data_IF_473057217240
#
_entry.id   IF_473057217240
#
_cell.length_a   1.000
_cell.length_b   1.000
_cell.length_c   1.000
_cell.angle_alpha   90.00
_cell.angle_beta   90.00
_cell.angle_gamma   90.00
#
_symmetry.space_group_name_H-M   'P 1'
#
loop_
_entity.id
_entity.type
_entity.pdbx_description
1 polymer ?
#
# COMPACT_ATOMS: atom_id res chain seq x y z
N UNK A 1 -0.17 45.82 5.99
CA UNK A 1 1.34 45.60 5.66
C UNK A 1 1.72 44.13 4.34
N UNK A 2 2.81 44.36 3.52
CA UNK A 2 2.47 43.94 2.46
C UNK A 2 2.15 42.21 2.69
N UNK A 3 1.22 41.69 2.31
CA UNK A 3 1.00 40.60 1.40
C UNK A 3 1.95 39.93 0.23
N UNK A 4 3.12 39.87 -0.05
CA UNK A 4 3.99 39.44 -0.91
C UNK A 4 3.43 38.67 -1.26
N UNK A 5 2.63 38.40 -2.74
CA UNK A 5 1.82 37.69 -3.56
C UNK A 5 2.84 36.38 -3.90
N UNK A 6 2.78 35.76 -3.01
CA UNK A 6 3.11 34.51 -3.42
C UNK A 6 2.13 33.97 -4.77
N UNK A 7 2.87 33.58 -5.93
CA UNK A 7 2.23 33.05 -6.88
C UNK A 7 1.27 31.74 -6.47
N UNK A 8 -0.16 32.00 -6.28
CA UNK A 8 -0.92 30.74 -6.34
C UNK A 8 -0.88 30.11 -7.39
N UNK A 9 -0.97 28.58 -7.11
CA UNK A 9 -1.17 27.78 -8.21
C UNK A 9 -2.52 27.42 -8.37
N UNK A 10 -2.91 27.57 -9.69
CA UNK A 10 -4.29 27.52 -9.90
C UNK A 10 -4.90 25.75 -10.04
N UNK A 11 -5.20 25.11 -8.82
CA UNK A 11 -4.86 23.61 -8.78
C UNK A 11 -6.46 23.34 -9.74
N UNK A 12 -7.39 24.49 -9.88
CA UNK A 12 -9.02 24.12 -9.95
C UNK A 12 -8.53 23.84 -11.86
N UNK A 13 -7.76 24.51 -12.55
CA UNK A 13 -7.68 23.98 -13.90
C UNK A 13 -7.30 22.71 -14.41
N UNK A 14 -7.00 22.36 -13.56
CA UNK A 14 -6.00 20.61 -13.15
C UNK A 14 -7.24 19.51 -12.73
N UNK A 15 -8.33 19.83 -12.04
CA UNK A 15 -9.39 19.31 -11.30
C UNK A 15 -9.46 18.26 -11.97
N UNK A 16 -10.07 18.54 -13.55
CA UNK A 16 -10.81 17.72 -14.53
C UNK A 16 -9.69 17.24 -14.88
N UNK A 17 -8.60 17.56 -15.54
CA UNK A 17 -7.99 16.11 -15.97
C UNK A 17 -7.47 15.27 -15.04
N UNK A 18 -6.78 16.01 -13.95
CA UNK A 18 -6.62 15.13 -12.75
C UNK A 18 -7.73 14.02 -12.25
N UNK A 19 -8.47 14.43 -12.14
CA UNK A 19 -10.15 13.43 -12.22
C UNK A 19 -10.33 12.27 -13.51
N UNK A 20 -10.35 12.75 -14.36
CA UNK A 20 -10.32 11.65 -15.51
C UNK A 20 -9.05 10.72 -15.97
N UNK A 21 -7.58 11.19 -15.56
CA UNK A 21 -6.68 9.91 -15.25
C UNK A 21 -6.77 9.50 -13.53
N UNK A 22 -7.41 9.79 -12.73
CA UNK A 22 -7.41 9.07 -11.58
C UNK A 22 -9.11 7.93 -12.21
N UNK A 23 -10.01 8.43 -12.67
CA UNK A 23 -10.76 7.48 -12.98
C UNK A 23 -10.65 6.19 -13.80
N UNK A 24 -9.71 6.66 -14.37
CA UNK A 24 -8.85 5.76 -15.67
C UNK A 24 -8.00 5.08 -15.56
N UNK A 25 -7.50 5.55 -14.50
CA UNK A 25 -5.93 4.80 -13.43
C UNK A 25 -6.72 3.75 -12.45
N UNK A 26 -8.12 3.74 -12.21
CA UNK A 26 -8.56 2.86 -11.20
C UNK A 26 -9.33 1.70 -12.14
N UNK A 27 -10.08 2.09 -13.21
CA UNK A 27 -10.17 1.42 -14.14
C UNK A 27 -9.45 0.37 -14.29
N UNK A 28 -8.04 0.74 -14.79
CA UNK A 28 -7.09 -0.11 -14.98
C UNK A 28 -6.35 -0.74 -13.99
N UNK A 29 -5.96 -0.37 -12.76
CA UNK A 29 -6.05 -1.49 -11.95
C UNK A 29 -7.06 -1.93 -11.53
N UNK A 30 -8.25 -1.89 -11.90
CA UNK A 30 -9.56 -3.12 -11.46
C UNK A 30 -9.41 -4.03 -12.02
N UNK A 31 -9.23 -3.88 -13.65
CA UNK A 31 -9.41 -4.37 -14.62
C UNK A 31 -7.77 -5.45 -14.84
N UNK A 32 -6.54 -4.64 -14.33
CA UNK A 32 -5.00 -5.76 -13.79
C UNK A 32 -5.60 -6.62 -12.58
N UNK A 33 -6.07 -6.40 -11.92
CA UNK A 33 -6.82 -7.25 -10.58
C UNK A 33 -7.39 -8.20 -10.54
N UNK A 34 -8.90 -8.02 -11.93
CA UNK A 34 -9.49 -8.86 -12.29
C UNK A 34 -9.32 -10.34 -13.12
N UNK A 35 -7.96 -9.35 -14.13
CA UNK A 35 -7.75 -10.31 -15.13
C UNK A 35 -6.51 -11.15 -14.72
N UNK A 36 -5.61 -10.90 -13.44
CA UNK A 36 -4.41 -11.14 -13.41
C UNK A 36 -4.12 -11.55 -11.84
N UNK A 37 -5.16 -11.12 -11.53
CA UNK A 37 -5.28 -11.23 -9.81
C UNK A 37 -4.29 -10.87 -8.98
N UNK A 38 -4.32 -11.31 -7.65
CA UNK A 38 -2.90 -11.63 -6.59
C UNK A 38 -1.72 -12.22 -6.26
N UNK A 39 -0.61 -12.25 -5.99
CA UNK A 39 -0.26 -12.78 -5.94
C UNK A 39 0.34 -12.87 -4.78
N UNK A 40 -0.80 -14.21 -3.99
CA UNK A 40 -0.42 -14.20 -2.45
C UNK A 40 0.85 -14.97 -2.19
N UNK A 41 0.92 -14.27 -0.80
CA UNK A 41 2.36 -15.22 -0.24
C UNK A 41 1.52 -16.41 0.28
N UNK A 42 3.14 -17.00 0.86
CA UNK A 42 2.76 -18.23 2.15
C UNK A 42 1.76 -18.08 3.10
N UNK A 43 1.86 -16.53 3.61
CA UNK A 43 1.11 -15.95 4.73
C UNK A 43 -0.91 -16.61 4.16
N UNK A 44 -1.02 -16.16 2.65
CA UNK A 44 -2.38 -16.51 2.69
C UNK A 44 -3.08 -17.81 1.77
N UNK A 45 -1.36 -18.28 1.49
CA UNK A 45 -1.46 -19.56 0.28
C UNK A 45 -1.29 -20.90 1.85
N UNK A 46 -0.39 -20.57 2.08
CA UNK A 46 0.04 -21.71 2.79
C UNK A 46 1.19 -22.39 1.98
N UNK A 47 2.07 -22.62 2.97
CA UNK A 47 3.35 -23.69 2.51
C UNK A 47 4.39 -23.62 3.00
N UNK A 48 5.88 -23.40 2.53
CA UNK A 48 6.94 -23.14 3.48
C UNK A 48 7.90 -22.23 2.56
N UNK A 49 8.41 -21.27 3.58
CA UNK A 49 9.64 -20.35 3.15
C UNK A 49 10.95 -21.26 3.68
N UNK A 50 11.62 -21.34 3.20
CA UNK A 50 12.98 -21.32 3.66
C UNK A 50 14.42 -20.31 2.52
N UNK A 51 14.50 -19.63 3.67
CA UNK A 51 15.92 -18.59 3.43
C UNK A 51 17.07 -19.25 3.80
N UNK A 52 18.01 -19.43 2.21
CA UNK A 52 19.46 -19.43 2.63
C UNK A 52 20.10 -19.17 2.37
N UNK A 53 21.26 -18.80 2.45
CA UNK A 53 22.34 -18.37 1.91
C UNK A 53 23.37 -19.35 1.66
N UNK A 54 24.10 -19.32 0.65
CA UNK A 54 25.41 -20.32 0.06
C UNK A 54 26.71 -19.50 0.42
N UNK A 55 27.48 -19.97 0.67
CA UNK A 55 29.01 -20.07 1.44
C UNK A 55 29.73 -20.14 0.49
N UNK A 56 29.56 -21.26 -0.79
CA UNK A 56 30.18 -21.85 -1.82
C UNK A 56 29.86 -20.62 -3.15
N UNK A 57 30.23 -19.67 -3.15
CA UNK A 57 30.39 -18.88 -4.34
C UNK A 57 28.99 -18.46 -5.24
N UNK A 58 28.82 -18.50 -6.48
CA UNK A 58 27.72 -18.20 -7.60
C UNK A 58 27.65 -19.42 -7.73
N UNK A 59 26.12 -19.41 -7.59
CA UNK A 59 25.24 -20.75 -7.79
C UNK A 59 24.48 -20.82 -8.89
N UNK A 60 24.11 -21.85 -9.33
CA UNK A 60 23.02 -21.83 -10.47
C UNK A 60 21.36 -22.04 -10.09
N UNK A 61 21.12 -20.71 -10.04
CA UNK A 61 19.48 -21.18 -9.69
C UNK A 61 19.02 -22.46 -10.66
N UNK A 62 19.28 -22.67 -11.79
CA UNK A 62 18.59 -23.55 -12.71
C UNK A 62 18.91 -24.66 -12.32
N UNK A 63 19.92 -25.16 -11.61
CA UNK A 63 20.79 -26.65 -11.27
C UNK A 63 20.11 -26.73 -9.86
N UNK A 64 19.82 -25.82 -8.83
CA UNK A 64 19.23 -25.75 -7.94
C UNK A 64 17.66 -26.21 -7.81
N UNK A 65 17.02 -25.28 -8.27
CA UNK A 65 15.85 -25.39 -8.83
C UNK A 65 15.29 -27.01 -9.41
N UNK A 66 15.79 -27.23 -10.38
CA UNK A 66 16.05 -29.07 -10.72
C UNK A 66 16.31 -29.95 -10.03
N UNK A 67 17.35 -29.39 -9.09
CA UNK A 67 17.60 -30.47 -7.80
C UNK A 67 16.54 -30.63 -6.98
N UNK A 68 15.73 -29.57 -6.44
CA UNK A 68 14.61 -29.68 -5.36
C UNK A 68 13.64 -30.20 -6.25
N UNK A 69 13.06 -29.54 -7.85
CA UNK A 69 11.74 -30.26 -7.92
C UNK A 69 11.72 -31.74 -8.35
N UNK A 70 12.80 -32.18 -8.36
CA UNK A 70 13.15 -33.75 -8.58
C UNK A 70 12.72 -34.38 -7.21
N UNK A 71 12.87 -33.99 -6.15
CA UNK A 71 11.92 -34.53 -5.12
C UNK A 71 10.33 -34.49 -5.02
N UNK A 72 9.61 -34.34 -6.19
CA UNK A 72 8.01 -34.65 -6.35
C UNK A 72 6.92 -33.96 -5.20
N UNK A 73 7.60 -33.21 -4.58
CA UNK A 73 6.91 -32.91 -3.18
C UNK A 73 5.50 -31.67 -3.50
N UNK A 74 5.68 -31.07 -4.42
CA UNK A 74 4.82 -29.94 -4.84
C UNK A 74 5.43 -28.78 -5.79
N UNK A 75 4.58 -27.94 -6.15
CA UNK A 75 5.43 -26.46 -7.03
C UNK A 75 6.20 -25.94 -5.85
N UNK A 76 7.36 -26.18 -6.50
CA UNK A 76 8.76 -25.38 -6.06
C UNK A 76 8.94 -24.19 -6.81
N UNK A 77 9.09 -23.26 -5.99
CA UNK A 77 9.54 -22.02 -6.51
C UNK A 77 10.89 -21.50 -5.87
N UNK A 78 12.18 -21.46 -6.86
CA UNK A 78 13.21 -20.61 -5.95
C UNK A 78 13.77 -19.67 -7.26
N UNK A 79 13.91 -18.48 -6.12
CA UNK A 79 14.29 -17.21 -6.48
C UNK A 79 15.51 -16.83 -6.11
N UNK A 80 16.70 -15.87 -6.37
CA UNK A 80 17.64 -15.11 -5.38
C UNK A 80 16.87 -13.95 -4.65
N UNK A 81 17.55 -13.92 -4.01
CA UNK A 81 16.98 -13.01 -2.76
C UNK A 81 18.07 -11.80 -2.38
N UNK A 82 18.20 -10.76 -2.76
CA UNK A 82 18.87 -9.69 -2.30
C UNK A 82 20.62 -10.06 -3.17
N UNK A 83 21.21 -10.41 -2.60
CA UNK A 83 22.56 -10.89 -3.60
C UNK A 83 22.84 -12.15 -4.23
N UNK A 84 23.57 -12.64 -5.27
CA UNK A 84 23.81 -13.97 -5.90
C UNK A 84 24.00 -15.38 -5.36
N UNK A 85 24.06 -14.67 -3.77
CA UNK A 85 24.43 -16.01 -2.96
C UNK A 85 23.29 -16.23 -1.95
N UNK A 86 22.17 -15.37 -2.06
CA UNK A 86 21.25 -15.40 -1.09
C UNK A 86 19.87 -16.44 -2.02
N UNK A 87 19.31 -17.56 -1.55
CA UNK A 87 18.10 -18.04 -2.20
C UNK A 87 16.53 -17.83 -1.23
N UNK A 88 15.23 -17.91 -1.90
CA UNK A 88 13.83 -18.06 -1.32
C UNK A 88 13.27 -19.32 -1.71
N UNK A 89 13.20 -20.31 -1.28
CA UNK A 89 12.75 -21.51 -1.74
C UNK A 89 11.55 -21.74 -1.46
N UNK A 90 10.71 -21.92 -2.41
CA UNK A 90 9.05 -21.90 -1.58
C UNK A 90 8.36 -22.92 -2.05
N UNK A 91 7.80 -23.82 -1.36
CA UNK A 91 7.23 -24.64 -1.28
C UNK A 91 5.57 -24.49 -1.11
N UNK A 92 4.47 -25.02 -2.03
CA UNK A 92 3.66 -24.50 -2.00
C UNK A 92 3.08 -25.88 -1.12
N UNK A 93 2.01 -25.89 -0.24
CA UNK A 93 1.43 -27.03 0.67
C UNK A 93 1.23 -28.19 -0.15
N UNK A 94 1.71 -29.28 -0.11
CA UNK A 94 1.26 -30.72 -0.16
C UNK A 94 0.67 -31.04 0.58
N UNK A 95 -0.63 -31.69 0.76
CA UNK A 95 -1.69 -32.56 1.14
C UNK A 95 -1.33 -33.41 2.96
N UNK A 96 0.12 -33.30 2.89
CA UNK A 96 0.33 -34.39 3.91
C UNK A 96 1.87 -34.50 4.16
N UNK A 97 1.97 -34.46 5.22
CA UNK A 97 3.69 -34.25 5.86
C UNK A 97 4.64 -33.16 5.27
N UNK A 98 4.02 -32.30 5.92
CA UNK A 98 4.93 -30.94 5.70
C UNK A 98 6.22 -30.55 6.44
N UNK A 99 6.26 -31.25 7.51
CA UNK A 99 7.55 -31.61 8.70
C UNK A 99 8.60 -32.45 7.71
N UNK A 100 8.45 -33.47 7.07
CA UNK A 100 9.06 -34.40 6.83
C UNK A 100 9.54 -33.85 5.10
N UNK A 101 8.56 -33.30 4.81
CA UNK A 101 9.23 -32.35 3.25
C UNK A 101 9.74 -31.19 3.67
N UNK A 102 9.80 -30.36 4.31
CA UNK A 102 10.80 -29.49 4.68
C UNK A 102 12.17 -30.23 5.24
N UNK A 103 12.36 -31.29 6.28
CA UNK A 103 13.67 -31.88 6.43
C UNK A 103 14.17 -32.21 4.68
N UNK A 104 13.30 -33.13 3.78
CA UNK A 104 13.81 -33.65 3.09
C UNK A 104 14.16 -32.48 1.77
N UNK A 105 13.98 -31.43 1.78
CA UNK A 105 14.50 -30.15 1.28
C UNK A 105 15.60 -29.52 2.14
N UNK A 106 15.73 -29.47 3.17
CA UNK A 106 17.02 -29.38 3.45
C UNK A 106 18.07 -29.89 3.47
N UNK A 107 18.29 -31.20 3.59
CA UNK A 107 18.94 -32.34 3.20
C UNK A 107 19.29 -32.49 1.71
N UNK A 108 18.69 -31.83 1.00
CA UNK A 108 18.82 -32.15 -0.27
C UNK A 108 19.53 -30.55 -0.49
N UNK A 109 18.89 -29.89 -0.06
CA UNK A 109 20.08 -28.54 -0.08
C UNK A 109 21.22 -28.40 0.52
N UNK A 110 21.14 -29.03 1.35
CA UNK A 110 22.88 -29.51 2.50
C UNK A 110 23.74 -30.20 1.83
N UNK A 111 23.22 -31.08 1.03
CA UNK A 111 23.89 -31.81 0.02
C UNK A 111 24.48 -31.53 -1.11
N UNK A 112 23.29 -30.12 -1.77
CA UNK A 112 23.64 -29.31 -3.12
C UNK A 112 25.15 -28.62 -2.99
N UNK A 113 25.09 -28.15 -2.10
CA UNK A 113 26.07 -27.13 -1.07
C UNK A 113 26.90 -27.57 -0.40
N UNK A 114 27.06 -29.39 -0.35
CA UNK A 114 28.04 -29.87 0.44
C UNK A 114 28.44 -29.37 1.74
N UNK A 115 26.71 -29.17 2.64
CA UNK A 115 27.13 -28.34 3.83
C UNK A 115 27.49 -26.86 3.76
N UNK A 116 27.76 -26.55 2.89
CA UNK A 116 28.07 -24.76 2.16
C UNK A 116 27.18 -24.23 2.36
N UNK A 117 25.97 -24.28 3.50
CA UNK A 117 24.80 -23.40 3.37
C UNK A 117 24.32 -22.84 4.44
N UNK A 118 23.98 -21.94 5.04
CA UNK A 118 23.32 -21.44 6.03
C UNK A 118 21.62 -21.16 6.25
N UNK A 119 20.80 -21.93 6.84
CA UNK A 119 19.71 -21.26 6.69
C UNK A 119 19.24 -20.32 7.67
N UNK A 120 18.96 -19.43 6.89
CA UNK A 120 18.81 -17.87 7.87
C UNK A 120 17.21 -18.08 8.35
N UNK A 121 16.06 -18.52 7.60
CA UNK A 121 14.71 -18.49 8.19
C UNK A 121 14.16 -19.63 7.39
N UNK A 122 12.91 -20.15 8.36
CA UNK A 122 12.38 -21.50 7.67
C UNK A 122 11.03 -21.03 8.51
N UNK A 123 10.27 -20.63 7.43
CA UNK A 123 8.62 -20.57 7.97
C UNK A 123 7.51 -21.56 7.33
N UNK A 124 6.62 -22.12 8.35
CA UNK A 124 5.56 -23.12 7.81
C UNK A 124 4.40 -21.98 8.12
N UNK A 125 3.16 -22.45 7.53
CA UNK A 125 2.14 -21.64 7.54
C UNK A 125 1.05 -22.55 6.85
N UNK A 126 -0.18 -24.01 7.97
CA UNK A 126 -0.80 -24.57 7.50
C UNK A 126 -2.13 -23.97 7.00
N UNK A 127 -2.84 -24.60 6.20
CA UNK A 127 -3.81 -24.04 5.55
C UNK A 127 -4.58 -23.34 6.37
N UNK A 128 -4.89 -24.37 7.61
CA UNK A 128 -5.52 -23.26 8.53
C UNK A 128 -5.41 -21.62 9.12
N UNK A 129 -4.20 -22.05 9.12
CA UNK A 129 -3.65 -20.38 9.70
C UNK A 129 -3.82 -19.57 8.44
N UNK A 130 -3.28 -20.49 7.89
CA UNK A 130 -3.52 -19.41 6.29
C UNK A 130 -4.53 -18.77 5.99
N UNK A 131 -6.13 -19.73 6.17
CA UNK A 131 -7.20 -18.89 6.27
C UNK A 131 -7.84 -18.30 7.28
N UNK A 132 -7.61 -18.33 8.31
CA UNK A 132 -7.63 -17.28 9.77
C UNK A 132 -6.81 -15.46 9.58
N UNK A 133 -5.48 -16.06 8.84
CA UNK A 133 -4.76 -14.77 8.65
C UNK A 133 -5.72 -13.92 7.43
N UNK A 134 -6.13 -14.53 6.52
CA UNK A 134 -7.04 -13.74 5.25
C UNK A 134 -8.34 -13.02 5.86
N UNK A 135 -8.85 -14.53 6.94
CA UNK A 135 -9.75 -13.42 7.65
C UNK A 135 -9.93 -12.13 8.36
N UNK A 136 -9.00 -12.53 9.52
CA UNK A 136 -8.10 -11.10 9.98
C UNK A 136 -7.53 -10.28 9.44
N UNK A 137 -7.27 -10.68 8.19
CA UNK A 137 -6.36 -9.15 7.19
C UNK A 137 -7.88 -8.08 6.80
N UNK A 138 -8.44 -9.28 6.34
CA UNK A 138 -9.89 -8.34 5.77
C UNK A 138 -10.73 -7.78 7.01
N UNK A 139 -10.56 -8.36 8.13
CA UNK A 139 -11.41 -7.51 9.27
C UNK A 139 -10.73 -6.70 9.34
N UNK A 140 -9.68 -6.44 9.60
CA UNK A 140 -8.64 -5.44 10.21
C UNK A 140 -8.50 -4.69 8.77
N UNK A 141 -8.37 -4.56 7.49
CA UNK A 141 -8.84 -3.51 6.61
C UNK A 141 -10.31 -2.98 6.92
N UNK A 142 -11.20 -4.07 7.34
CA UNK A 142 -12.36 -3.12 7.17
C UNK A 142 -12.66 -2.28 8.27
N UNK A 143 -12.04 -2.84 9.58
CA UNK A 143 -12.32 -2.13 10.93
C UNK A 143 -11.90 -0.88 10.76
N UNK A 144 -10.51 -0.80 10.26
CA UNK A 144 -9.66 0.75 10.21
C UNK A 144 -10.19 1.61 8.95
N UNK A 145 -11.05 1.19 8.16
CA UNK A 145 -11.80 1.90 7.37
C UNK A 145 -12.63 2.26 7.55
N UNK A 146 -13.91 1.41 8.67
CA UNK A 146 -15.02 1.63 9.57
C UNK A 146 -13.95 3.00 10.93
N UNK A 147 -13.41 2.73 11.12
CA UNK A 147 -13.04 3.35 12.18
C UNK A 147 -12.32 5.10 12.03
N UNK A 148 -12.02 4.77 10.85
CA UNK A 148 -11.88 6.43 9.71
C UNK A 148 -12.58 6.94 9.49
N UNK A 149 -13.91 6.39 8.74
CA UNK A 149 -15.08 6.73 8.37
C UNK A 149 -15.65 7.60 9.92
N UNK A 150 -16.03 7.11 10.64
CA UNK A 150 -16.88 6.96 12.07
C UNK A 150 -15.87 8.16 12.94
N UNK A 151 -14.73 8.25 12.69
CA UNK A 151 -13.59 9.57 12.83
C UNK A 151 -14.20 10.80 12.34
N UNK A 152 -13.84 10.54 10.76
CA UNK A 152 -14.44 11.94 10.14
C UNK A 152 -15.63 12.21 10.36
N UNK A 153 -16.72 11.36 10.16
CA UNK A 153 -18.28 11.71 10.77
C UNK A 153 -18.61 12.19 12.28
N UNK A 154 -17.63 12.08 13.31
CA UNK A 154 -17.84 13.07 14.47
C UNK A 154 -16.58 13.96 14.15
N UNK A 155 -15.85 14.34 13.78
CA UNK A 155 -15.07 15.29 13.22
C UNK A 155 -15.24 16.44 12.33
N UNK A 156 -15.73 15.91 11.20
CA UNK A 156 -16.39 16.78 10.05
C UNK A 156 -17.95 16.35 9.60
N UNK A 157 -18.62 17.73 8.68
CA UNK A 157 -20.10 17.34 8.20
C UNK A 157 -19.78 15.71 7.27
N UNK A 158 -21.01 15.26 7.43
CA UNK A 158 -20.77 13.94 6.22
C UNK A 158 -20.09 13.74 4.69
N UNK A 159 -20.61 15.01 3.98
CA UNK A 159 -19.66 15.55 2.78
C UNK A 159 -18.45 15.47 3.05
N UNK A 160 -17.46 15.67 3.99
CA UNK A 160 -16.41 15.45 4.22
C UNK A 160 -15.95 14.14 4.67
N UNK A 161 -16.86 13.40 4.91
CA UNK A 161 -16.54 11.94 5.31
C UNK A 161 -16.54 11.20 4.28
N UNK A 162 -17.47 11.60 3.12
CA UNK A 162 -18.08 10.90 1.84
C UNK A 162 -16.88 11.08 0.98
N UNK A 163 -16.45 12.24 0.99
CA UNK A 163 -15.23 12.54 -0.35
C UNK A 163 -13.76 12.13 0.47
N UNK A 164 -13.50 12.10 1.73
CA UNK A 164 -12.31 11.15 2.55
C UNK A 164 -12.18 9.37 2.18
N UNK A 165 -13.70 9.15 2.14
CA UNK A 165 -13.31 7.16 2.39
C UNK A 165 -13.09 7.32 0.56
N UNK A 166 -13.86 7.76 -0.45
CA UNK A 166 -13.40 7.67 -1.54
C UNK A 166 -12.38 8.05 -1.52
N UNK A 167 -11.32 8.89 -1.54
CA UNK A 167 -9.91 8.96 -1.77
C UNK A 167 -9.75 8.07 -1.15
N UNK A 168 -9.30 7.03 -0.01
CA UNK A 168 -8.65 6.34 0.93
C UNK A 168 -9.05 5.02 -0.02
N UNK A 169 -10.51 4.42 -0.27
CA UNK A 169 -10.71 3.47 -1.49
C UNK A 169 -9.78 3.83 -2.77
N UNK A 170 -9.73 4.79 -3.23
CA UNK A 170 -9.13 5.25 -4.81
C UNK A 170 -7.39 4.71 -4.27
N UNK A 171 -7.06 5.24 -2.41
CA UNK A 171 -5.59 4.72 -2.78
C UNK A 171 -5.20 3.30 -2.79
N UNK A 172 -6.02 2.55 -1.28
CA UNK A 172 -6.40 1.12 -1.81
C UNK A 172 -6.08 0.40 -2.72
N UNK A 173 -7.39 0.80 -3.46
CA UNK A 173 -7.11 0.06 -5.13
C UNK A 173 -5.75 0.42 -6.11
N UNK A 174 -5.60 1.16 -5.46
CA UNK A 174 -4.05 2.00 -6.81
C UNK A 174 -3.05 1.00 -6.05
N UNK A 175 -3.34 0.85 -5.11
CA UNK A 175 -1.96 0.20 -4.78
C UNK A 175 -1.65 -1.23 -4.69
N UNK A 176 -2.61 -1.67 -4.25
CA UNK A 176 -3.35 -3.32 -4.80
C UNK A 176 -3.15 -3.59 -6.30
N UNK A 177 -3.82 -2.83 -7.22
CA UNK A 177 -3.54 -2.37 -8.49
C UNK A 177 -1.99 -2.84 -8.85
N UNK A 178 -1.53 -2.11 -8.43
CA UNK A 178 0.02 -1.57 -9.18
C UNK A 178 0.64 -3.23 -8.63
N UNK A 179 1.02 -3.49 -7.60
CA UNK A 179 1.06 -5.08 -6.55
C UNK A 179 0.74 -6.07 -7.55
N UNK A 180 -0.59 -6.13 -8.20
CA UNK A 180 -1.21 -7.05 -9.12
C UNK A 180 -0.62 -7.12 -10.49
N UNK A 181 -0.41 -5.68 -11.42
CA UNK A 181 0.94 -5.06 -12.48
C UNK A 181 1.79 -5.91 -12.33
N UNK A 182 2.90 -5.68 -11.32
CA UNK A 182 4.06 -5.89 -11.41
C UNK A 182 4.38 -7.64 -10.54
N UNK A 183 3.17 -7.69 -10.19
CA UNK A 183 3.12 -9.20 -9.58
C UNK A 183 4.13 -9.52 -8.24
N UNK A 184 4.11 -8.30 -7.74
CA UNK A 184 4.56 -8.36 -5.73
C UNK A 184 4.07 -8.90 -5.07
N UNK A 185 4.52 -9.92 -4.10
CA UNK A 185 3.69 -10.94 -3.32
C UNK A 185 3.05 -9.85 -2.06
N UNK A 186 1.91 -10.79 -1.73
CA UNK A 186 0.89 -9.89 -1.23
C UNK A 186 0.95 -10.79 0.20
N UNK A 187 1.67 -10.15 1.31
CA UNK A 187 1.83 -11.03 2.72
C UNK A 187 1.11 -9.86 3.62
N UNK A 188 1.47 -10.43 4.81
CA UNK A 188 0.84 -9.78 5.99
C UNK A 188 1.68 -8.73 6.44
N UNK A 189 2.69 -8.38 6.14
CA UNK A 189 3.56 -6.97 5.95
C UNK A 189 2.78 -5.86 5.17
N UNK A 190 2.79 -6.49 3.39
CA UNK A 190 1.89 -5.67 3.04
C UNK A 190 0.24 -5.22 3.07
N UNK A 191 -0.13 -6.11 4.18
CA UNK A 191 -1.64 -5.18 4.97
C UNK A 191 -1.48 -4.98 5.66
N UNK A 192 -0.08 -4.37 6.44
CA UNK A 192 0.37 -3.73 7.70
C UNK A 192 0.27 -2.25 6.81
N UNK A 193 1.41 -2.44 5.04
CA UNK A 193 1.17 -1.54 4.91
C UNK A 193 0.28 -0.76 4.40
N UNK A 194 -0.62 -1.11 3.75
CA UNK A 194 -2.37 -0.33 3.50
C UNK A 194 -3.07 0.05 4.55
N UNK A 195 -2.84 -0.70 5.62
CA UNK A 195 -3.34 0.43 7.03
C UNK A 195 -2.81 1.53 7.53
N UNK A 196 -1.28 1.38 7.27
CA UNK A 196 -0.64 2.08 7.53
C UNK A 196 -1.02 3.55 6.13
N UNK A 197 -0.99 3.26 5.17
CA UNK A 197 -0.87 4.09 3.98
C UNK A 197 -2.69 4.58 4.13
N UNK A 198 -3.81 4.12 4.46
CA UNK A 198 -4.98 4.63 4.92
C UNK A 198 -4.84 5.46 6.33
N UNK A 199 -4.02 5.23 7.01
CA UNK A 199 -3.88 6.36 8.47
C UNK A 199 -3.12 7.41 7.38
N UNK A 200 -2.11 7.38 6.81
CA UNK A 200 -1.25 8.63 6.56
C UNK A 200 -2.21 9.56 5.48
N UNK A 201 -2.84 8.86 4.18
CA UNK A 201 -3.23 9.31 3.36
C UNK A 201 -4.40 10.54 3.92
N UNK A 202 -4.87 9.99 4.86
CA UNK A 202 -5.76 10.84 5.82
C UNK A 202 -5.39 11.99 6.58
N UNK A 203 -4.21 12.00 7.00
CA UNK A 203 -3.70 13.37 7.61
C UNK A 203 -3.75 14.18 6.85
N UNK A 204 -3.07 14.11 5.40
CA UNK A 204 -3.13 15.24 4.44
C UNK A 204 -5.03 15.40 4.09
N UNK A 205 -5.58 14.58 3.95
CA UNK A 205 -7.09 15.14 3.43
C UNK A 205 -7.93 15.91 4.80
N UNK A 206 -7.88 15.39 6.10
CA UNK A 206 -8.20 15.96 7.38
C UNK A 206 -7.31 17.60 7.44
N UNK A 207 -5.92 17.84 6.68
CA UNK A 207 -6.12 18.68 6.89
C UNK A 207 -6.11 20.01 5.82
N UNK A 208 -6.39 19.77 5.07
CA UNK A 208 -6.78 20.35 3.72
C UNK A 208 -8.41 20.60 4.07
N UNK A 209 -9.18 19.30 4.45
CA UNK A 209 -10.64 19.64 4.77
C UNK A 209 -10.30 20.71 6.53
N UNK A 210 -10.02 20.74 6.96
CA UNK A 210 -9.89 21.56 8.09
C UNK A 210 -9.51 22.97 7.46
N UNK A 211 -8.85 23.24 6.54
CA UNK A 211 -8.35 24.41 5.95
C UNK A 211 -9.64 25.01 5.07
N UNK A 212 -10.57 24.19 4.58
CA UNK A 212 -11.54 24.35 3.73
C UNK A 212 -12.94 24.74 4.75
N UNK A 213 -12.98 24.17 5.65
CA UNK A 213 -13.64 24.47 6.35
C UNK A 213 -13.48 25.94 7.31
N UNK A 214 -12.75 26.57 7.47
CA UNK A 214 -11.62 27.73 7.58
C UNK A 214 -12.13 28.50 7.25
N UNK A 215 -11.71 28.44 5.64
CA UNK A 215 -12.23 29.67 4.83
C UNK A 215 -13.54 29.44 4.50
N UNK A 216 -14.27 28.65 4.10
CA UNK A 216 -15.73 28.81 4.30
C UNK A 216 -16.18 29.36 5.25
N UNK A 217 -15.87 29.82 6.40
CA UNK A 217 -16.40 30.73 7.62
C UNK A 217 -15.86 31.97 7.48
N UNK A 218 -14.70 31.94 6.65
CA UNK A 218 -14.50 33.25 6.79
C UNK A 218 -14.50 34.02 5.39
N UNK A 219 -14.92 33.44 4.67
CA UNK A 219 -14.97 34.20 3.32
C UNK A 219 -16.30 33.51 2.36
N UNK A 220 -17.55 34.77 2.65
CA UNK A 220 -18.92 34.72 2.33
C UNK A 220 -19.23 34.44 1.12
N UNK A 221 -18.66 34.64 -0.24
CA UNK A 221 -18.60 35.11 -1.08
C UNK A 221 -17.47 34.32 -2.22
N UNK A 222 -16.99 33.48 -2.04
CA UNK A 222 -16.25 32.57 -2.55
C UNK A 222 -17.05 31.14 -2.87
N UNK A 223 -17.30 30.50 -3.97
CA UNK A 223 -17.55 28.93 -3.80
C UNK A 223 -16.90 28.10 -3.64
N UNK A 224 -17.50 26.57 -2.98
CA UNK A 224 -16.54 25.92 -3.12
C UNK A 224 -15.43 25.25 -3.67
N UNK A 225 -14.98 25.84 -4.60
CA UNK A 225 -13.68 25.32 -5.65
C UNK A 225 -12.90 26.37 -5.31
N UNK A 226 -13.09 27.36 -5.16
CA UNK A 226 -12.05 28.86 -5.19
C UNK A 226 -11.88 28.61 -3.51
N UNK A 227 -12.58 28.48 -2.82
CA UNK A 227 -12.04 27.60 -1.79
C UNK A 227 -11.45 26.97 -1.08
N UNK A 228 -11.61 25.55 -2.21
CA UNK A 228 -10.58 24.26 -2.11
C UNK A 228 -9.32 25.21 -2.88
N UNK A 229 -9.49 25.86 -4.08
CA UNK A 229 -7.91 26.25 -4.19
C UNK A 229 -7.20 26.93 -2.97
N UNK A 230 -7.47 27.72 -2.94
CA UNK A 230 -7.44 28.85 -1.30
C UNK A 230 -6.71 28.12 -0.42
N UNK A 231 -7.28 27.01 0.12
CA UNK A 231 -6.81 25.95 0.79
C UNK A 231 -6.23 24.77 0.62
N UNK A 232 -5.91 24.55 -0.60
CA UNK A 232 -4.68 23.51 -1.06
C UNK A 232 -3.44 24.32 -0.82
N UNK A 233 -3.28 25.83 -1.92
CA UNK A 233 -2.40 26.83 -1.42
C UNK A 233 -1.76 27.12 -0.13
N UNK A 234 -2.66 27.42 0.66
CA UNK A 234 -2.14 27.68 2.28
C UNK A 234 -1.85 26.52 2.88
N UNK A 235 -1.86 24.84 2.70
CA UNK A 235 -1.40 23.76 3.39
C UNK A 235 -0.49 22.98 2.36
N UNK A 236 -0.26 23.68 0.83
CA UNK A 236 1.33 22.77 0.34
C UNK A 236 2.12 22.71 0.71
N UNK A 237 2.72 23.40 1.57
CA UNK A 237 4.16 23.59 1.56
C UNK A 237 4.13 22.49 2.84
N UNK A 238 3.27 22.37 4.09
CA UNK A 238 3.30 21.18 5.10
C UNK A 238 3.32 20.63 4.19
N UNK A 239 1.46 19.43 3.36
CA UNK A 239 1.85 18.55 2.56
C UNK A 239 2.98 18.00 1.71
N UNK A 240 3.48 18.99 1.16
CA UNK A 240 4.87 18.10 0.47
C UNK A 240 6.28 18.24 1.58
N UNK A 241 5.88 18.73 2.41
CA UNK A 241 7.15 18.32 3.46
C UNK A 241 7.42 17.49 3.97
N UNK A 242 6.03 17.26 4.60
CA UNK A 242 5.82 15.44 5.17
C UNK A 242 5.79 14.52 4.34
N UNK A 243 5.29 14.48 3.15
CA UNK A 243 5.23 13.62 2.03
C UNK A 243 7.18 13.59 1.39
N UNK A 244 7.65 14.43 0.93
CA UNK A 244 8.83 14.34 1.05
C UNK A 244 9.78 13.44 2.10
N UNK A 245 9.58 14.28 2.90
CA UNK A 245 10.47 14.07 4.32
C UNK A 245 10.31 12.08 4.70
N UNK A 246 8.89 11.73 4.29
CA UNK A 246 8.91 10.17 4.65
C UNK A 246 9.05 9.31 3.26
N UNK A 247 9.35 9.92 2.21
CA UNK A 247 9.46 9.33 1.01
C UNK A 247 11.22 9.60 1.11
N UNK A 248 11.62 9.89 1.36
CA UNK A 248 13.13 10.00 1.88
C UNK A 248 13.84 8.50 2.73
N UNK A 249 12.66 8.56 3.49
CA UNK A 249 13.06 7.47 4.46
C UNK A 249 12.36 6.25 4.13
N UNK A 250 11.21 6.07 3.55
CA UNK A 250 11.02 5.41 2.43
C UNK A 250 11.82 4.81 1.43
N UNK A 251 12.50 5.57 0.53
CA UNK A 251 13.50 4.77 -0.47
C UNK A 251 14.55 4.43 0.30
N UNK A 252 15.25 5.07 1.49
CA UNK A 252 16.04 4.23 2.39
C UNK A 252 15.79 3.00 2.52
N UNK A 253 14.89 2.84 3.31
CA UNK A 253 14.77 1.33 3.63
C UNK A 253 14.61 0.58 2.49
N UNK A 254 13.71 1.00 1.08
CA UNK A 254 13.58 0.34 -0.11
C UNK A 254 15.11 0.01 -0.09
N UNK A 255 16.33 0.69 -0.54
CA UNK A 255 17.58 0.47 -0.98
C UNK A 255 18.74 0.38 -0.32
N UNK A 256 18.20 0.19 1.09
CA UNK A 256 19.47 -0.02 1.99
C UNK A 256 18.77 -1.17 2.99
N UNK A 257 17.24 -1.23 3.09
CA UNK A 257 16.72 -2.37 4.19
C UNK A 257 16.87 -4.12 3.96
N UNK A 258 17.23 -4.18 2.58
CA UNK A 258 17.34 -5.34 2.25
C UNK A 258 15.39 -5.73 1.68
N UNK A 259 15.40 -7.03 1.27
CA UNK A 259 14.50 -7.55 0.57
C UNK A 259 13.34 -7.89 0.65
N UNK A 260 13.72 -8.12 2.15
CA UNK A 260 12.45 -8.37 3.84
C UNK A 260 11.14 -6.92 3.77
N UNK A 261 11.98 -6.06 3.39
CA UNK A 261 11.57 -4.55 3.48
C UNK A 261 11.32 -3.72 2.15
N UNK A 262 11.47 -4.49 1.33
CA UNK A 262 11.73 -3.72 -0.18
C UNK A 262 10.10 -3.74 -0.29
N UNK A 263 8.97 -4.79 0.15
CA UNK A 263 7.68 -5.04 -0.17
C UNK A 263 6.71 -3.85 0.58
N UNK A 264 7.40 -4.08 1.48
CA UNK A 264 6.29 -2.75 2.59
C UNK A 264 7.07 -1.58 1.73
N UNK A 265 8.51 -1.23 2.06
CA UNK A 265 8.60 0.19 1.61
C UNK A 265 8.18 0.28 0.04
N UNK A 266 8.26 -0.60 -0.88
CA UNK A 266 7.32 -0.14 -1.69
C UNK A 266 6.10 0.22 -1.86
N UNK A 267 5.16 -0.61 -1.22
CA UNK A 267 3.69 -0.56 -1.04
C UNK A 267 3.29 1.28 -0.37
N UNK A 268 4.81 1.55 0.58
CA UNK A 268 4.30 3.08 1.30
C UNK A 268 4.54 4.06 0.24
N UNK A 269 5.67 3.50 -0.39
CA UNK A 269 6.19 4.70 -1.53
C UNK A 269 4.67 5.51 -2.45
N UNK A 270 4.22 3.50 -2.63
CA UNK A 270 3.18 4.25 -3.54
C UNK A 270 1.90 4.74 -3.10
N UNK A 271 1.70 4.19 -1.76
CA UNK A 271 0.93 5.11 -0.68
C UNK A 271 0.88 6.35 -0.55
N UNK A 272 2.04 6.57 -0.75
CA UNK A 272 1.94 8.11 0.25
C UNK A 272 1.94 9.31 -1.26
N UNK A 273 2.69 8.81 -2.09
CA UNK A 273 2.60 9.23 -3.49
C UNK A 273 0.85 9.56 -3.75
N UNK A 274 0.41 8.25 -4.19
CA UNK A 274 -0.87 8.39 -4.61
C UNK A 274 -1.73 9.18 -3.22
N UNK A 275 -1.56 9.01 -2.09
CA UNK A 275 -2.72 9.39 -0.80
C UNK A 275 -2.33 11.13 -0.89
N UNK A 276 -0.53 11.73 -1.37
CA UNK A 276 -1.34 13.28 -1.72
C UNK A 276 -1.52 13.53 -2.72
N UNK A 277 -1.22 12.89 -3.94
CA UNK A 277 -2.28 13.16 -5.06
C UNK A 277 -3.77 13.26 -4.83
N UNK A 278 -4.33 12.14 -4.31
CA UNK A 278 -5.67 11.86 -3.96
C UNK A 278 -6.53 13.06 -2.93
N UNK A 279 -5.51 13.07 -2.10
CA UNK A 279 -6.03 14.74 -1.16
C UNK A 279 -6.10 15.29 -1.92
N UNK A 280 -5.68 16.38 -2.71
CA UNK A 280 -5.56 17.21 -3.41
C UNK A 280 -5.97 17.03 -4.77
N UNK A 281 -6.86 16.03 -5.60
CA UNK A 281 -7.22 15.67 -6.88
C UNK A 281 -8.64 15.10 -6.72
N UNK A 282 -8.72 14.05 -5.55
CA UNK A 282 -9.62 13.04 -5.78
C UNK A 282 -10.82 13.62 -4.66
N UNK A 283 -10.19 14.17 -3.35
CA UNK A 283 -11.60 14.06 -2.14
C UNK A 283 -11.77 15.78 -1.99
N UNK A 284 -10.76 16.65 -2.50
CA UNK A 284 -10.90 18.01 -2.94
C UNK A 284 -11.97 18.15 -3.38
N UNK A 285 -11.98 17.82 -5.17
CA UNK A 285 -12.91 18.18 -6.29
C UNK A 285 -14.15 17.52 -5.98
N UNK A 286 -14.21 16.37 -4.99
CA UNK A 286 -15.65 15.86 -4.81
C UNK A 286 -16.09 16.77 -3.79
N UNK A 287 -16.06 17.60 -2.94
CA UNK A 287 -16.87 18.22 -2.22
C UNK A 287 -18.00 19.26 -3.25
N UNK A 288 -17.51 19.83 -4.31
CA UNK A 288 -18.32 20.18 -5.06
C UNK A 288 -19.54 19.20 -5.67
N UNK A 289 -19.51 17.93 -5.73
CA UNK A 289 -20.83 17.18 -5.85
C UNK A 289 -21.08 16.91 -4.73
N UNK A 290 -20.88 16.99 -3.38
CA UNK A 290 -21.67 16.93 -2.69
C UNK A 290 -22.36 18.45 -1.51
N UNK A 291 -22.28 19.53 -2.49
CA UNK A 291 -22.76 20.69 -2.39
C UNK A 291 -22.81 21.43 -1.13
N UNK A 292 -21.24 21.27 -0.81
CA UNK A 292 -20.88 21.49 0.55
C UNK A 292 -20.64 23.66 0.06
N UNK A 293 -21.38 24.45 1.27
CA UNK A 293 -21.31 25.53 1.46
C UNK A 293 -21.08 25.85 3.02
N UNK A 294 -21.07 27.14 3.00
CA UNK A 294 -21.03 28.11 4.22
C UNK A 294 -21.83 27.14 5.50
N UNK A 295 -23.29 27.71 4.87
CA UNK A 295 -24.27 27.00 5.66
C UNK A 295 -24.34 25.48 5.89
N UNK A 296 -23.74 24.52 5.63
CA UNK A 296 -23.18 23.34 5.98
C UNK A 296 -22.12 23.49 7.22
N UNK A 297 -21.36 24.37 7.06
CA UNK A 297 -20.21 24.34 8.03
C UNK A 297 -20.31 25.39 9.26
N UNK A 298 -21.82 25.88 9.35
CA UNK A 298 -22.48 26.77 10.09
C UNK A 298 -23.69 26.40 11.07
N UNK A 299 -23.88 25.10 10.55
CA UNK A 299 -24.95 24.31 11.35
C UNK A 299 -24.42 23.70 12.71
N UNK A 300 -23.43 23.30 13.17
CA UNK A 300 -22.95 22.71 14.50
C UNK A 300 -23.11 24.00 15.45
N UNK A 301 -23.00 25.28 15.27
CA UNK A 301 -23.34 25.94 16.57
C UNK A 301 -24.83 26.29 17.16
N UNK A 302 -25.62 25.64 17.35
CA UNK A 302 -26.90 25.11 17.74
C UNK A 302 -26.89 24.15 18.70
#
# INVERSE_FOLDING_TARGET
MSDKTKKRIDFNKHFKIANIFSTCAIIFCLSVFFLKGLNLGIDFKGGTLIEIKSESGDVNIKDLRSSISNLNIGDISVKNFGTKQDFIIKLELSSKNNSENVNLIKNKISSYFNDQVSFRRVENVGPKVSSELINAGILAIALSLSAMLFYIWIRFEWQFSLAAILALMHDVIFTLGIFSLFSYEINLSIVAAILTIVGYSMNDTVVIFDRIRENLRKYNHFNIIEISNISINETLSRTIITSLTTLLALFSIYFVGGEILNGFSFAMIVGVIIGTFSSIFVATPFLKFTNVTQKTVNKEEK
#
